data_IF_260274722799
#
_entry.id   IF_260274722799
#
_cell.length_a   1.000
_cell.length_b   1.000
_cell.length_c   1.000
_cell.angle_alpha   90.00
_cell.angle_beta   90.00
_cell.angle_gamma   90.00
#
_symmetry.space_group_name_H-M   'P 1'
#
loop_
_entity.id
_entity.type
_entity.pdbx_description
1 polymer ?
#
# COMPACT_ATOMS: atom_id res chain seq x y z
N UNK A 1 14.72 -0.81 -12.75
CA UNK A 1 13.34 -1.36 -12.40
C UNK A 1 13.66 -3.08 -12.28
N UNK A 2 12.88 -3.22 -11.66
CA UNK A 2 12.79 -4.65 -10.88
C UNK A 2 11.69 -5.76 -11.77
N UNK A 3 11.29 -6.34 -12.45
CA UNK A 3 10.65 -6.86 -12.81
C UNK A 3 10.70 -8.47 -11.66
N UNK A 4 9.57 -8.60 -10.98
CA UNK A 4 8.90 -9.70 -10.13
C UNK A 4 8.12 -10.77 -10.30
N UNK A 5 8.38 -12.08 -10.71
CA UNK A 5 7.06 -12.94 -11.13
C UNK A 5 6.69 -13.27 -9.85
N UNK A 6 5.60 -13.55 -9.73
CA UNK A 6 4.51 -14.26 -8.47
C UNK A 6 4.08 -15.14 -8.89
N UNK A 7 4.31 -16.38 -8.03
CA UNK A 7 3.35 -17.70 -7.89
C UNK A 7 1.67 -17.46 -8.38
N UNK A 8 1.33 -16.15 -8.31
CA UNK A 8 -0.14 -16.01 -8.71
C UNK A 8 -0.45 -15.53 -10.13
N UNK A 9 0.93 -16.05 -11.40
CA UNK A 9 1.19 -15.50 -12.32
C UNK A 9 0.97 -13.69 -12.81
N UNK A 10 1.45 -12.93 -11.73
CA UNK A 10 1.80 -11.51 -11.94
C UNK A 10 2.89 -11.22 -12.16
N UNK A 11 3.40 -10.15 -12.91
CA UNK A 11 4.68 -9.51 -13.25
C UNK A 11 4.68 -8.06 -12.42
N UNK A 12 5.43 -7.50 -12.07
CA UNK A 12 5.27 -6.68 -11.52
C UNK A 12 6.85 -5.52 -11.73
N UNK A 13 6.18 -4.52 -12.34
CA UNK A 13 7.56 -3.60 -12.58
C UNK A 13 7.13 -2.18 -11.56
N UNK A 14 8.07 -1.70 -11.32
CA UNK A 14 8.31 -0.20 -9.89
C UNK A 14 9.43 0.57 -10.19
N UNK A 15 9.34 1.97 -10.53
CA UNK A 15 9.40 2.74 -10.45
C UNK A 15 9.50 4.12 -9.27
N UNK A 16 10.27 4.44 -8.94
CA UNK A 16 10.66 5.46 -7.40
C UNK A 16 11.24 6.34 -7.92
N UNK A 17 11.04 7.89 -7.54
CA UNK A 17 12.15 8.86 -7.98
C UNK A 17 11.48 9.71 -7.09
N UNK A 18 12.39 10.37 -6.73
CA UNK A 18 12.28 11.71 -5.24
C UNK A 18 11.99 12.80 -6.20
N UNK A 19 12.04 13.51 -7.14
CA UNK A 19 12.13 14.60 -8.07
C UNK A 19 12.51 15.11 -7.51
N UNK A 20 12.22 16.29 -7.52
CA UNK A 20 12.79 17.81 -6.99
C UNK A 20 12.55 18.00 -4.80
N UNK A 21 12.06 17.00 -4.29
CA UNK A 21 11.77 17.03 -3.00
C UNK A 21 13.53 16.85 -2.17
N UNK A 22 13.12 17.25 -1.31
CA UNK A 22 14.27 17.17 -0.27
C UNK A 22 14.54 15.72 0.24
N UNK A 23 13.28 14.86 0.10
CA UNK A 23 13.30 13.54 0.61
C UNK A 23 11.91 12.65 -0.83
N UNK A 24 12.29 11.44 -0.62
CA UNK A 24 11.02 10.59 -0.97
C UNK A 24 10.28 9.91 0.03
N UNK A 25 9.25 10.70 -0.01
CA UNK A 25 8.45 9.82 1.19
C UNK A 25 7.46 9.16 1.09
N UNK A 26 7.60 8.60 -0.66
CA UNK A 26 7.37 7.15 -0.84
C UNK A 26 7.35 6.46 -0.45
N UNK A 27 6.66 5.20 -0.13
CA UNK A 27 7.14 3.84 -0.25
C UNK A 27 6.13 2.80 -0.60
N UNK A 28 6.95 1.30 -1.24
CA UNK A 28 6.11 0.41 -1.59
C UNK A 28 6.60 -1.01 -1.64
N UNK A 29 5.39 -2.03 -1.73
CA UNK A 29 6.15 -3.50 -1.53
C UNK A 29 5.11 -3.88 -2.18
N UNK A 30 5.68 -5.18 -2.84
CA UNK A 30 4.47 -6.72 -3.36
C UNK A 30 5.12 -7.67 -2.83
N UNK A 31 4.19 -8.58 -1.79
CA UNK A 31 4.62 -9.71 -2.11
C UNK A 31 3.26 -10.76 -2.16
N UNK A 32 3.96 -12.16 -2.72
CA UNK A 32 2.87 -13.40 -2.89
C UNK A 32 2.52 -13.27 -1.25
N UNK A 33 0.99 -13.42 -0.54
CA UNK A 33 0.36 -13.99 0.03
C UNK A 33 -0.66 -14.88 -0.04
N UNK A 34 -1.00 -15.91 1.50
CA UNK A 34 -1.80 -16.60 1.15
C UNK A 34 -3.50 -16.32 0.75
N UNK A 35 -3.55 -14.97 0.45
CA UNK A 35 -4.52 -14.26 -0.21
C UNK A 35 -4.33 -14.17 -1.55
N UNK A 36 -3.63 -13.96 -2.35
CA UNK A 36 -3.34 -13.37 -3.58
C UNK A 36 -1.98 -12.70 -3.59
N UNK A 37 -1.77 -11.92 -4.45
CA UNK A 37 -0.18 -11.10 -4.77
C UNK A 37 -0.40 -9.98 -4.60
N UNK A 38 -0.01 -9.32 -3.60
CA UNK A 38 -0.27 -7.87 -2.94
C UNK A 38 0.80 -6.82 -3.57
N UNK A 39 0.32 -5.80 -3.59
CA UNK A 39 0.67 -4.89 -3.84
C UNK A 39 0.63 -3.09 -3.36
N UNK A 40 1.74 -2.50 -2.65
CA UNK A 40 1.06 -1.29 -1.46
C UNK A 40 1.96 -0.65 -1.95
N UNK A 41 1.37 0.80 -1.95
CA UNK A 41 2.37 2.16 -2.57
C UNK A 41 1.16 2.87 -1.99
N UNK A 42 2.22 3.71 -0.57
CA UNK A 42 2.18 4.66 0.41
C UNK A 42 2.93 6.18 0.21
N UNK A 43 1.98 7.28 -0.11
CA UNK A 43 2.88 8.45 -0.29
C UNK A 43 2.64 9.30 1.51
N UNK A 44 3.61 9.58 2.16
CA UNK A 44 4.34 10.06 3.25
C UNK A 44 3.86 11.54 3.13
N UNK A 45 2.80 12.34 4.47
CA UNK A 45 3.13 13.27 4.49
C UNK A 45 3.31 13.66 5.79
N UNK A 46 3.99 14.76 6.05
CA UNK A 46 4.22 15.30 7.49
C UNK A 46 5.72 15.76 7.01
N UNK A 47 6.15 17.05 7.72
CA UNK A 47 7.47 17.88 7.75
C UNK A 47 8.65 16.68 8.18
N UNK A 48 9.94 17.30 7.50
CA UNK A 48 10.95 15.95 7.93
C UNK A 48 10.56 14.37 8.27
N UNK A 49 11.13 13.39 8.93
CA UNK A 49 11.52 12.28 8.93
C UNK A 49 9.88 11.79 8.84
N UNK A 50 8.39 12.24 9.11
CA UNK A 50 7.58 12.26 9.78
C UNK A 50 6.61 11.36 8.68
N UNK A 51 6.70 11.88 7.13
CA UNK A 51 6.51 11.34 6.07
C UNK A 51 6.83 9.83 5.53
N UNK A 52 8.07 10.28 5.32
CA UNK A 52 8.66 8.40 5.51
C UNK A 52 8.47 7.53 6.21
N UNK A 53 8.79 8.15 7.42
CA UNK A 53 8.48 6.98 9.07
C UNK A 53 6.88 6.56 8.63
N UNK A 54 6.05 7.03 8.48
CA UNK A 54 4.29 7.01 8.24
C UNK A 54 4.07 6.00 6.85
N UNK A 55 4.68 5.96 5.52
CA UNK A 55 4.37 5.10 4.38
C UNK A 55 5.32 4.01 4.63
N UNK A 56 6.47 4.10 5.15
CA UNK A 56 7.22 2.57 5.87
C UNK A 56 6.69 2.12 6.40
N UNK A 57 6.29 2.42 7.71
CA UNK A 57 5.29 1.42 8.87
C UNK A 57 4.06 1.08 8.39
N UNK A 58 3.54 2.20 7.49
CA UNK A 58 1.91 1.34 6.76
C UNK A 58 2.30 0.75 5.73
N UNK A 59 3.02 0.58 4.82
CA UNK A 59 3.51 -0.53 4.13
C UNK A 59 3.67 -1.77 4.70
N UNK A 60 4.69 -1.67 5.79
CA UNK A 60 4.99 -2.88 6.57
C UNK A 60 3.98 -3.81 7.02
N UNK A 61 3.37 -2.82 8.12
CA UNK A 61 2.04 -3.00 8.66
C UNK A 61 0.81 -4.20 7.58
N UNK A 62 0.56 -3.29 6.82
CA UNK A 62 -0.85 -3.84 5.69
C UNK A 62 0.33 -5.36 5.33
N UNK A 63 1.67 -5.53 4.70
CA UNK A 63 1.79 -6.68 4.33
C UNK A 63 2.11 -7.74 5.34
N UNK A 64 2.36 -7.51 6.30
CA UNK A 64 2.51 -8.47 7.57
C UNK A 64 1.22 -9.19 7.77
N UNK A 65 0.14 -8.02 8.03
CA UNK A 65 -1.40 -8.52 8.01
C UNK A 65 -2.15 -9.42 7.05
N UNK A 66 -2.00 -9.10 5.58
CA UNK A 66 -2.25 -9.79 4.59
C UNK A 66 -1.35 -11.26 4.22
N UNK A 67 0.01 -11.35 5.23
CA UNK A 67 0.94 -12.62 5.50
C UNK A 67 0.03 -13.45 6.11
N UNK A 68 -0.30 -12.55 7.04
CA UNK A 68 -0.83 -13.65 8.62
C UNK A 68 -2.66 -14.32 8.10
N UNK A 69 -3.02 -14.34 6.86
CA UNK A 69 -4.51 -14.44 6.63
C UNK A 69 -4.49 -15.90 6.26
N UNK A 70 -5.25 -16.47 6.49
CA UNK A 70 -5.48 -17.99 6.19
C UNK A 70 -6.23 -18.27 4.63
N UNK A 71 -5.36 -19.14 3.72
CA UNK A 71 -6.01 -19.13 2.29
C UNK A 71 -7.35 -18.92 2.13
N UNK A 72 -8.59 -19.30 3.04
CA UNK A 72 -9.61 -18.93 3.10
C UNK A 72 -9.90 -17.87 3.28
N UNK A 73 -9.35 -17.16 3.59
CA UNK A 73 -10.25 -15.93 4.14
C UNK A 73 -10.96 -14.53 3.11
N UNK A 74 -11.12 -13.80 3.00
CA UNK A 74 -12.12 -12.99 2.28
C UNK A 74 -11.23 -11.64 2.47
N UNK A 75 -11.18 -11.71 0.75
CA UNK A 75 -9.69 -10.81 0.90
C UNK A 75 -10.51 -9.31 1.10
N UNK A 76 -12.09 -8.72 1.01
CA UNK A 76 -12.22 -7.31 1.15
C UNK A 76 -12.03 -7.33 2.69
N UNK A 77 -12.29 -7.92 3.48
CA UNK A 77 -12.38 -7.88 4.71
C UNK A 77 -10.63 -8.40 5.59
N UNK A 78 -10.16 -8.77 5.04
CA UNK A 78 -8.65 -8.52 5.06
C UNK A 78 -7.64 -7.33 4.34
N UNK A 79 -8.18 -6.73 3.33
CA UNK A 79 -7.71 -5.77 3.13
C UNK A 79 -8.60 -4.12 4.18
N UNK A 80 -9.66 -4.28 4.28
CA UNK A 80 -10.02 -2.98 5.36
C UNK A 80 -9.67 -3.44 7.01
N UNK A 81 -8.99 -4.95 7.32
CA UNK A 81 -8.17 -4.75 8.57
C UNK A 81 -7.07 -4.72 8.27
N UNK A 82 -6.16 -4.96 7.27
CA UNK A 82 -4.85 -4.34 7.04
C UNK A 82 -4.81 -2.65 7.19
N UNK A 83 -5.68 -2.12 6.26
CA UNK A 83 -5.59 -0.69 6.36
C UNK A 83 -5.27 -0.48 7.68
N UNK A 84 -6.67 -0.28 8.55
CA UNK A 84 -7.03 -0.47 9.76
C UNK A 84 -6.22 -0.48 10.70
N UNK A 85 -5.52 -2.29 10.76
CA UNK A 85 -4.30 -2.05 11.52
C UNK A 85 -2.89 -1.24 11.61
N UNK A 86 -2.59 -0.75 10.18
CA UNK A 86 -1.71 0.46 9.11
C UNK A 86 -2.07 1.73 10.22
N UNK A 87 -3.25 1.97 10.08
CA UNK A 87 -3.41 3.19 10.90
C UNK A 87 -3.32 3.20 12.74
N UNK A 88 -4.08 2.19 13.16
CA UNK A 88 -3.83 2.34 14.43
C UNK A 88 -2.33 1.91 14.96
N UNK A 89 -1.52 1.51 14.14
CA UNK A 89 0.19 1.61 14.56
C UNK A 89 0.45 2.85 14.11
N UNK A 90 0.48 3.59 13.14
CA UNK A 90 0.64 5.16 13.24
C UNK A 90 0.20 6.00 14.21
N UNK A 91 -1.23 5.60 14.36
CA UNK A 91 -1.39 6.47 16.08
C UNK A 91 -0.92 5.83 16.79
N UNK A 92 -0.30 4.97 17.07
CA UNK A 92 0.11 4.20 18.50
C UNK A 92 1.68 5.12 18.23
N UNK A 93 2.65 4.73 16.98
CA UNK A 93 3.81 5.66 17.04
C UNK A 93 3.83 7.30 17.13
N UNK A 94 2.60 7.76 16.98
CA UNK A 94 2.32 9.28 17.00
C UNK A 94 2.04 9.49 19.12
N UNK A 95 1.55 8.41 19.79
CA UNK A 95 1.39 8.47 20.76
C UNK A 95 2.77 8.96 21.68
N UNK A 96 3.45 7.63 21.26
CA UNK A 96 5.24 7.01 21.77
C UNK A 96 6.20 8.19 21.32
N UNK A 97 5.67 8.81 20.05
CA UNK A 97 6.52 9.96 19.62
C UNK A 97 6.12 10.92 19.14
N UNK A 98 6.52 11.99 20.06
CA UNK A 98 5.34 13.00 19.74
C UNK A 98 5.64 14.15 18.73
N UNK A 99 7.81 14.12 18.64
CA UNK A 99 7.79 14.66 17.46
C UNK A 99 7.76 14.19 16.17
N UNK A 100 6.47 12.77 16.29
CA UNK A 100 6.07 12.48 14.88
C UNK A 100 4.64 13.35 14.55
N UNK A 101 4.23 13.65 15.68
CA UNK A 101 2.79 14.57 15.81
C UNK A 101 3.00 15.22 13.70
N UNK A 102 1.72 14.85 13.52
CA UNK A 102 1.30 15.48 11.90
C UNK A 102 1.44 14.53 10.78
N UNK A 103 2.27 13.62 11.34
CA UNK A 103 2.87 12.32 10.39
C UNK A 103 1.64 11.32 9.47
N UNK A 104 1.26 11.40 8.40
CA UNK A 104 0.15 10.40 7.93
C UNK A 104 1.28 10.18 6.45
N UNK A 105 0.15 8.98 5.92
CA UNK A 105 0.10 8.06 4.38
C UNK A 105 -0.54 8.34 4.09
N UNK A 106 -0.81 8.48 2.85
CA UNK A 106 -1.88 7.62 1.42
C UNK A 106 -1.56 6.06 1.63
N UNK A 107 -2.70 5.40 0.91
CA UNK A 107 -2.43 4.42 0.69
C UNK A 107 -3.67 3.70 -0.05
N UNK A 108 -2.99 2.97 -1.13
CA UNK A 108 -3.25 2.02 -2.31
C UNK A 108 -2.55 0.62 -1.88
N UNK A 109 -3.77 -0.50 -1.98
CA UNK A 109 -3.13 -1.64 -2.02
C UNK A 109 -4.28 -2.19 -2.78
N UNK A 110 -3.95 -2.77 -3.40
CA UNK A 110 -4.23 -4.35 -4.36
C UNK A 110 -3.83 -5.64 -4.07
N UNK A 111 -4.83 -6.80 -3.89
CA UNK A 111 -4.57 -8.39 -4.47
C UNK A 111 -5.33 -8.87 -5.07
N UNK A 112 -4.83 -9.35 -6.11
CA UNK A 112 -4.81 -10.33 -6.98
C UNK A 112 -4.53 -11.36 -6.92
N UNK A 113 -5.80 -12.04 -7.42
CA UNK A 113 -6.26 -13.37 -7.20
C UNK A 113 -6.69 -14.15 -8.50
N UNK A 114 -5.94 -14.73 -8.85
CA UNK A 114 -6.52 -15.38 -10.31
C UNK A 114 -7.03 -13.55 -11.45
N UNK A 115 -8.08 -13.64 -11.09
CA UNK A 115 -8.84 -12.65 -12.67
C UNK A 115 -9.71 -12.23 -11.88
N UNK A 116 -9.46 -11.75 -10.36
CA UNK A 116 -9.62 -10.44 -9.41
C UNK A 116 -8.92 -9.92 -8.96
N UNK A 117 -9.01 -8.79 -9.05
CA UNK A 117 -8.43 -7.65 -8.25
C UNK A 117 -9.49 -6.97 -7.21
N UNK A 118 -8.71 -7.27 -5.71
CA UNK A 118 -9.27 -6.52 -4.91
C UNK A 118 -8.68 -5.36 -4.40
N UNK A 119 -9.54 -4.01 -4.36
CA UNK A 119 -8.12 -2.95 -4.00
C UNK A 119 -8.91 -2.20 -2.33
N UNK A 120 -8.37 -1.17 -1.91
CA UNK A 120 -8.71 -0.46 -0.68
C UNK A 120 -7.55 0.61 -1.06
N UNK A 121 -8.37 1.90 -1.09
CA UNK A 121 -7.28 2.81 -0.83
C UNK A 121 -8.04 4.21 0.11
N UNK A 122 -7.11 4.84 0.73
CA UNK A 122 -7.04 6.04 1.69
C UNK A 122 -6.56 7.09 1.16
N UNK A 123 -7.21 8.70 0.72
CA UNK A 123 -5.90 9.31 -0.24
C UNK A 123 -6.22 9.51 -1.48
N UNK A 124 -5.30 9.98 -2.17
CA UNK A 124 -5.51 11.05 -3.43
C UNK A 124 -4.20 9.97 -4.44
N UNK A 125 -3.65 8.91 -3.69
CA UNK A 125 -2.82 8.05 -4.76
C UNK A 125 -3.64 7.17 -5.29
N UNK A 126 -3.45 7.15 -6.62
CA UNK A 126 -4.70 6.23 -7.79
C UNK A 126 -3.77 4.72 -7.61
N UNK A 127 -4.90 4.26 -7.97
CA UNK A 127 -5.10 2.88 -8.66
C UNK A 127 -6.04 3.27 -10.12
N UNK A 128 -5.35 2.38 -11.30
CA UNK A 128 -5.99 2.58 -12.77
C UNK A 128 -6.25 0.93 -13.56
N UNK A 129 -7.18 0.80 -13.61
CA UNK A 129 -7.04 -0.92 -14.37
C UNK A 129 -6.89 -0.34 -15.93
N UNK A 130 -6.31 -1.03 -16.66
CA UNK A 130 -5.89 -0.45 -18.16
C UNK A 130 -6.22 -2.43 -18.50
N UNK A 131 -6.88 -2.05 -19.75
CA UNK A 131 -6.85 -3.55 -20.56
C UNK A 131 -6.95 -2.21 -21.88
N UNK A 132 -5.66 -2.87 -22.97
CA UNK A 132 -5.15 -2.16 -24.29
C UNK A 132 -4.93 -0.79 -23.62
N UNK A 133 -5.61 0.35 -24.60
CA UNK A 133 -5.70 1.49 -24.13
C UNK A 133 -6.41 2.36 -23.37
N UNK A 134 -7.42 1.24 -22.44
CA UNK A 134 -8.76 1.54 -22.12
C UNK A 134 -8.76 1.89 -20.27
N UNK A 135 -8.98 2.76 -19.80
CA UNK A 135 -8.72 2.85 -18.24
C UNK A 135 -10.42 2.10 -18.23
N UNK A 136 -10.33 1.08 -17.80
CA UNK A 136 -11.99 0.37 -17.12
C UNK A 136 -12.10 0.94 -15.43
N UNK A 137 -11.29 1.52 -14.73
CA UNK A 137 -11.70 1.50 -13.61
C UNK A 137 -10.36 3.02 -13.23
N UNK A 138 -10.35 3.61 -12.27
CA UNK A 138 -9.91 4.60 -11.49
C UNK A 138 -10.45 4.53 -10.23
N UNK A 139 -9.66 4.38 -9.24
CA UNK A 139 -10.04 4.98 -7.97
C UNK A 139 -10.26 6.55 -7.48
N UNK A 140 -11.15 6.78 -6.97
CA UNK A 140 -11.44 8.19 -6.99
C UNK A 140 -10.71 8.71 -5.55
N UNK A 141 -10.38 10.16 -5.61
CA UNK A 141 -9.42 10.59 -4.33
C UNK A 141 -10.63 10.97 -3.22
N UNK A 142 -9.88 10.96 -2.26
CA UNK A 142 -10.42 11.59 -1.01
C UNK A 142 -10.09 12.97 -0.24
#
# INVERSE_FOLDING_TARGET
>A
MDILDSKWNCSVCIDSRQGGRPENQDCYACADTPIGFAVVVCDGMGGGPGGANASTLAVQAILQHLNSCQPSADVQAALKNAVGSANSLLRQTVLDHIELQGMGTTCVVAVVNGKTATVAHVGDSRLYQVRGTKVLFRTADH
#
